data_IF_217941696494
#
_entry.id   IF_217941696494
#
_cell.length_a   1.000
_cell.length_b   1.000
_cell.length_c   1.000
_cell.angle_alpha   90.00
_cell.angle_beta   90.00
_cell.angle_gamma   90.00
#
_symmetry.space_group_name_H-M   'P 1'
#
loop_
_entity.id
_entity.type
_entity.pdbx_description
1 polymer ?
#
# COMPACT_ATOMS: atom_id res chain seq x y z
N UNK A 1 -4.80 -5.12 -9.79
CA UNK A 1 -4.07 -4.63 -9.43
C UNK A 1 -3.00 -4.22 -10.51
N UNK A 2 -2.24 -3.17 -10.40
CA UNK A 2 -0.80 -2.17 -11.12
C UNK A 2 0.17 -2.82 -10.81
N UNK A 3 1.07 -3.56 -11.58
CA UNK A 3 1.86 -4.01 -11.36
C UNK A 3 3.34 -3.02 -11.31
N UNK A 4 2.68 -1.84 -11.92
CA UNK A 4 4.02 -0.79 -12.46
C UNK A 4 3.95 0.41 -11.56
N UNK A 5 3.40 0.36 -9.96
CA UNK A 5 3.48 1.48 -9.66
C UNK A 5 4.50 1.69 -8.92
N UNK A 6 5.03 2.78 -8.74
CA UNK A 6 6.75 3.19 -8.31
C UNK A 6 6.62 4.18 -7.34
N UNK A 7 5.19 4.95 -6.85
CA UNK A 7 5.44 5.45 -5.24
C UNK A 7 4.67 4.88 -4.32
N UNK A 8 4.93 5.49 -3.33
CA UNK A 8 3.59 5.14 -1.90
C UNK A 8 2.61 6.15 -2.37
N UNK A 9 2.13 6.74 -3.14
CA UNK A 9 1.13 7.25 -3.38
C UNK A 9 0.28 6.44 -4.29
N UNK A 10 0.87 6.18 -4.96
CA UNK A 10 0.31 5.78 -6.21
C UNK A 10 -0.29 4.32 -5.80
N UNK A 11 0.62 3.60 -4.79
CA UNK A 11 0.09 2.52 -3.60
C UNK A 11 -1.17 2.72 -3.09
N UNK A 12 -1.37 3.75 -2.46
CA UNK A 12 -2.71 4.29 -1.88
C UNK A 12 -3.59 4.82 -2.24
N UNK A 13 -3.25 5.81 -3.55
CA UNK A 13 -4.58 5.56 -4.69
C UNK A 13 -5.11 4.18 -5.13
N UNK A 14 -4.29 3.25 -4.96
CA UNK A 14 -4.66 1.94 -5.88
C UNK A 14 -5.88 1.49 -4.50
N UNK A 15 -5.62 1.65 -3.13
CA UNK A 15 -5.98 1.26 -2.26
C UNK A 15 -7.67 2.11 -1.73
N UNK A 16 -7.38 3.41 -1.75
CA UNK A 16 -8.48 4.07 -1.50
C UNK A 16 -9.26 4.56 -2.72
N UNK A 17 -8.88 4.63 -4.04
CA UNK A 17 -9.99 5.41 -4.82
C UNK A 17 -10.22 4.24 -6.12
N UNK A 18 -8.66 3.52 -6.48
CA UNK A 18 -8.84 2.70 -7.67
C UNK A 18 -7.79 3.18 -8.55
N UNK A 19 -7.71 2.57 -9.51
CA UNK A 19 -7.05 3.05 -10.31
C UNK A 19 -7.38 3.09 -11.99
N UNK A 20 -6.78 3.78 -13.12
CA UNK A 20 -7.64 3.36 -14.68
C UNK A 20 -9.32 3.55 -14.68
N UNK A 21 -10.56 3.97 -13.63
CA UNK A 21 -11.53 3.90 -13.15
C UNK A 21 -11.68 2.19 -12.89
N UNK A 22 -11.30 1.40 -12.43
CA UNK A 22 -11.20 0.30 -11.68
C UNK A 22 -11.72 0.84 -10.17
N UNK A 23 -12.29 -0.31 -9.53
CA UNK A 23 -12.96 0.08 -7.96
C UNK A 23 -11.55 -0.16 -7.08
N UNK A 24 -11.19 0.93 -5.88
CA UNK A 24 -10.55 1.09 -4.93
C UNK A 24 -10.23 -0.58 -4.66
N UNK A 25 -9.05 -0.97 -4.06
CA UNK A 25 -8.86 -2.48 -3.77
C UNK A 25 -9.44 -2.51 -2.26
N UNK A 26 -9.31 -1.29 -1.84
CA UNK A 26 -10.40 -1.69 -0.22
C UNK A 26 -11.39 -2.64 -0.35
N UNK A 27 -12.58 -1.67 -1.40
CA UNK A 27 -13.56 -2.82 -1.49
C UNK A 27 -13.43 -3.58 -1.91
N UNK A 28 -12.39 -4.19 -2.66
CA UNK A 28 -12.66 -5.45 -3.29
C UNK A 28 -12.52 -6.84 -2.02
N UNK A 29 -11.12 -5.76 -0.94
CA UNK A 29 -10.87 -7.02 -0.36
C UNK A 29 -11.99 -6.85 1.00
N UNK A 30 -12.90 -5.84 0.84
CA UNK A 30 -13.92 -5.68 1.84
C UNK A 30 -15.23 -6.84 1.13
N UNK A 31 -15.17 -7.07 0.17
CA UNK A 31 -16.79 -7.29 -0.33
C UNK A 31 -16.18 -9.12 -0.59
N UNK A 32 -14.96 -9.08 -0.99
CA UNK A 32 -14.48 -10.79 -1.42
C UNK A 32 -13.66 -11.11 -0.87
N UNK A 33 -12.46 -10.43 0.49
CA UNK A 33 -11.56 -10.97 1.16
C UNK A 33 -10.66 -11.32 0.23
N UNK A 34 -9.69 -12.34 0.44
CA UNK A 34 -8.64 -13.12 -0.83
C UNK A 34 -9.38 -12.97 -2.12
N UNK A 35 -10.34 -13.52 -1.81
CA UNK A 35 -10.91 -14.30 -3.36
C UNK A 35 -10.66 -13.67 -4.27
N UNK A 36 -10.61 -12.13 -4.59
CA UNK A 36 -10.77 -11.34 -5.56
C UNK A 36 -8.86 -11.45 -5.99
N UNK A 37 -7.90 -12.04 -5.52
CA UNK A 37 -6.85 -12.06 -6.04
C UNK A 37 -6.87 -13.55 -6.46
N UNK A 38 -6.69 -14.25 -7.67
CA UNK A 38 -7.13 -15.79 -7.73
C UNK A 38 -6.17 -16.23 -8.02
N UNK A 39 -4.29 -15.77 -8.32
CA UNK A 39 -3.21 -16.35 -8.44
C UNK A 39 -1.89 -15.94 -7.29
N UNK A 40 -1.29 -17.10 -6.69
CA UNK A 40 -0.51 -16.95 -6.02
C UNK A 40 0.40 -15.41 -6.10
N UNK A 41 0.70 -15.30 -7.47
CA UNK A 41 1.96 -13.90 -7.61
C UNK A 41 1.16 -12.67 -7.26
N UNK A 42 -0.23 -12.65 -7.65
CA UNK A 42 -0.88 -11.17 -7.13
C UNK A 42 -1.38 -11.38 -5.35
N UNK A 43 -1.61 -12.55 -4.83
CA UNK A 43 -1.64 -12.36 -3.78
C UNK A 43 -0.43 -11.88 -3.07
N UNK A 44 1.21 -12.54 -3.71
CA UNK A 44 2.29 -11.77 -3.07
C UNK A 44 2.51 -10.68 -3.29
N UNK A 45 2.14 -10.44 -4.48
CA UNK A 45 2.17 -8.83 -4.66
C UNK A 45 1.21 -7.86 -3.59
N UNK A 46 -0.28 -8.36 -3.60
CA UNK A 46 -1.49 -7.67 -2.65
C UNK A 46 -0.60 -7.49 -1.17
N UNK A 47 0.09 -9.28 -0.83
CA UNK A 47 0.63 -8.55 0.56
C UNK A 47 1.40 -7.85 1.08
N UNK A 48 2.34 -7.66 0.11
CA UNK A 48 3.52 -6.72 0.06
C UNK A 48 3.14 -4.68 -0.21
N UNK A 49 2.16 -4.63 -1.03
CA UNK A 49 1.21 -3.76 -0.92
C UNK A 49 0.42 -3.13 0.27
N UNK A 50 -0.40 -3.97 0.81
CA UNK A 50 -0.80 -4.01 2.38
C UNK A 50 -0.31 -3.95 3.42
N UNK A 51 1.05 -3.98 3.33
CA UNK A 51 2.31 -3.41 4.42
C UNK A 51 2.52 -2.07 4.62
N UNK A 52 2.42 -1.75 3.24
CA UNK A 52 2.85 -0.39 3.36
C UNK A 52 1.46 0.51 3.11
N UNK A 53 0.67 0.04 3.13
CA UNK A 53 -1.16 0.88 3.56
C UNK A 53 -1.07 0.38 4.83
N UNK A 54 -0.63 -0.67 5.55
CA UNK A 54 -0.80 -0.95 6.88
C UNK A 54 0.01 0.18 7.70
N UNK A 55 1.06 0.40 7.20
CA UNK A 55 1.49 0.96 7.86
C UNK A 55 1.47 2.82 7.87
N UNK A 56 0.93 3.25 6.65
CA UNK A 56 0.29 4.77 6.37
C UNK A 56 -0.86 4.67 7.34
N UNK A 57 -1.65 4.20 7.47
CA UNK A 57 -3.26 3.90 8.60
C UNK A 57 -2.32 4.01 9.67
N UNK A 58 -1.14 3.11 10.48
CA UNK A 58 -1.07 2.86 11.61
C UNK A 58 0.03 4.08 12.31
N UNK A 59 0.80 4.63 11.33
CA UNK A 59 1.25 6.21 11.29
C UNK A 59 0.27 7.37 11.49
N UNK A 60 -0.88 7.12 10.89
CA UNK A 60 -1.60 7.71 11.01
C UNK A 60 -2.13 8.47 11.93
N UNK A 61 -2.83 7.39 12.64
CA UNK A 61 -3.28 7.23 14.11
C UNK A 61 -2.17 7.78 15.01
N UNK A 62 -1.15 6.82 14.95
CA UNK A 62 -0.52 7.02 16.17
C UNK A 62 0.22 7.76 16.03
N UNK A 63 0.59 8.63 14.92
CA UNK A 63 1.16 10.47 15.22
C UNK A 63 0.02 11.27 15.22
N UNK A 64 -1.35 11.52 15.24
CA UNK A 64 -2.50 11.87 14.97
C UNK A 64 -2.46 12.94 13.52
N UNK A 65 -2.23 12.25 12.60
CA UNK A 65 -1.89 13.12 11.31
C UNK A 65 -2.63 12.40 9.89
N UNK A 66 -2.56 13.33 9.06
CA UNK A 66 -3.15 12.99 8.03
C UNK A 66 -2.87 11.74 6.97
N UNK A 67 -3.47 10.74 6.48
CA UNK A 67 -2.81 9.99 5.65
C UNK A 67 -2.09 10.70 4.95
N UNK A 68 -1.99 11.60 4.01
CA UNK A 68 -1.39 12.47 2.72
C UNK A 68 -0.04 12.84 3.76
N UNK A 69 0.15 13.19 4.80
CA UNK A 69 1.14 13.41 5.66
C UNK A 69 2.10 12.30 5.50
N UNK A 70 1.01 11.14 6.32
CA UNK A 70 2.11 9.71 6.57
C UNK A 70 2.50 8.99 5.28
N UNK A 71 1.97 9.08 4.06
CA UNK A 71 2.20 8.54 2.51
C UNK A 71 3.51 9.92 1.83
N UNK A 72 3.42 10.94 2.43
CA UNK A 72 4.50 11.83 2.18
C UNK A 72 5.81 11.70 3.09
N UNK A 73 5.40 11.34 4.34
CA UNK A 73 7.11 11.35 5.18
C UNK A 73 7.32 9.76 4.86
N UNK A 74 6.84 8.41 4.07
CA UNK A 74 7.21 7.25 4.03
C UNK A 74 7.59 7.38 2.43
N UNK A 75 7.46 7.95 1.42
CA UNK A 75 7.51 8.14 0.46
C UNK A 75 9.10 8.95 0.32
N UNK A 76 9.34 10.23 1.19
CA UNK A 76 10.38 10.67 1.56
C UNK A 76 11.74 9.41 2.02
N UNK A 77 11.26 9.00 2.94
CA UNK A 77 12.07 7.67 3.84
C UNK A 77 12.08 6.49 2.42
N UNK A 78 11.54 6.38 1.54
CA UNK A 78 11.65 5.77 0.65
C UNK A 78 12.40 6.53 -0.69
N UNK A 79 12.23 7.52 -0.96
CA UNK A 79 13.25 8.41 -2.01
C UNK A 79 14.51 8.31 -1.53
N UNK A 80 14.77 8.43 -0.02
CA UNK A 80 16.09 8.98 0.39
C UNK A 80 16.84 7.83 0.38
N UNK A 81 16.42 6.83 0.87
CA UNK A 81 16.95 5.83 0.52
C UNK A 81 17.24 4.45 -0.34
N UNK A 82 16.09 5.38 -1.79
CA UNK A 82 16.92 4.70 -2.93
C UNK A 82 15.69 3.34 -3.14
N UNK A 83 15.09 3.36 -1.92
CA UNK A 83 14.19 1.94 -1.82
C UNK A 83 13.18 1.63 -3.20
N UNK A 84 13.35 0.51 -3.64
CA UNK A 84 12.09 0.22 -4.58
C UNK A 84 10.87 -0.28 -3.64
N UNK A 85 9.40 -0.26 -4.23
CA UNK A 85 8.37 -0.47 -3.10
C UNK A 85 8.20 -1.66 -2.57
N UNK A 86 8.81 -2.70 -3.12
CA UNK A 86 8.92 -4.38 -3.33
C UNK A 86 10.03 -4.14 -1.35
N UNK A 87 11.29 -3.51 -2.03
CA UNK A 87 12.42 -3.24 -0.36
C UNK A 87 11.81 -2.60 0.47
N UNK A 88 10.84 -1.41 -0.06
CA UNK A 88 10.21 -0.59 1.13
C UNK A 88 9.39 -1.96 2.08
N UNK A 89 8.32 -2.70 1.42
CA UNK A 89 7.71 -3.52 1.81
C UNK A 89 8.84 -4.85 2.78
N UNK A 90 9.83 -4.69 2.95
CA UNK A 90 10.22 -5.52 3.29
C UNK A 90 11.10 -5.03 4.63
N UNK A 91 11.42 -4.12 4.38
CA UNK A 91 11.91 -3.02 5.51
C UNK A 91 10.67 -2.72 6.48
N UNK A 92 10.15 -2.54 6.62
CA UNK A 92 8.31 -1.61 7.11
C UNK A 92 8.41 -3.22 8.13
N UNK A 93 8.41 -3.21 9.74
CA UNK A 93 7.74 -4.11 10.56
C UNK A 93 6.66 -4.68 10.33
N UNK A 94 6.19 -5.70 10.56
CA UNK A 94 4.84 -5.85 10.95
C UNK A 94 4.07 -5.53 11.52
N UNK A 95 3.16 -5.26 12.01
CA UNK A 95 2.32 -4.75 12.98
C UNK A 95 1.31 -6.01 13.20
N UNK A 96 1.63 -6.77 14.02
CA UNK A 96 1.15 -7.56 14.64
C UNK A 96 -0.30 -7.30 15.03
#
# INVERSE_FOLDING_TARGET
MVRSLKTVYQVWQEWSVGIHGGPAVRNLEEIHGSLWCNTSADKRFFFRRRKIIDHIIATAQAQCISHEQAICALETHRAKNKLTLNALSGSLKRST
#
